data_IF_664394645263
#
_entry.id   IF_664394645263
#
_cell.length_a   1.000
_cell.length_b   1.000
_cell.length_c   1.000
_cell.angle_alpha   90.00
_cell.angle_beta   90.00
_cell.angle_gamma   90.00
#
_symmetry.space_group_name_H-M   'P 1'
#
loop_
_entity.id
_entity.type
_entity.pdbx_description
1 polymer ?
#
# COMPACT_ATOMS: atom_id res chain seq x y z
N UNK A 1 -3.49 -51.39 -23.11
CA UNK A 1 -4.47 -49.91 -23.00
C UNK A 1 -3.31 -48.94 -23.68
N UNK A 2 -3.96 -48.58 -24.92
CA UNK A 2 -3.29 -47.57 -25.95
C UNK A 2 -3.26 -46.18 -25.42
N UNK A 3 -2.21 -45.25 -25.76
CA UNK A 3 -2.21 -43.92 -26.07
C UNK A 3 -0.88 -43.55 -26.84
N UNK A 4 -1.45 -43.96 -28.36
CA UNK A 4 -1.80 -42.42 -29.47
C UNK A 4 -0.59 -41.55 -29.03
N UNK A 5 0.22 -41.14 -29.87
CA UNK A 5 1.28 -40.24 -29.68
C UNK A 5 0.24 -39.54 -31.12
N UNK A 6 0.42 -37.96 -31.01
CA UNK A 6 0.03 -37.01 -32.34
C UNK A 6 1.01 -35.98 -31.67
N UNK A 7 1.05 -36.01 -33.41
CA UNK A 7 2.18 -35.01 -33.58
C UNK A 7 1.01 -33.93 -35.03
N UNK A 8 1.73 -32.39 -35.09
CA UNK A 8 0.68 -31.75 -36.30
C UNK A 8 0.51 -31.02 -35.84
N UNK A 9 0.16 -29.28 -35.95
CA UNK A 9 1.38 -28.55 -36.50
C UNK A 9 0.97 -27.35 -36.83
N UNK A 10 2.55 -26.51 -37.28
CA UNK A 10 2.18 -25.00 -37.25
C UNK A 10 1.60 -24.72 -38.81
N UNK A 11 1.11 -23.31 -38.37
CA UNK A 11 0.14 -23.03 -39.76
C UNK A 11 0.21 -21.28 -39.34
N UNK A 12 1.22 -20.62 -40.53
CA UNK A 12 1.35 -19.36 -40.51
C UNK A 12 0.43 -18.98 -41.74
N UNK A 13 -0.23 -17.67 -41.11
CA UNK A 13 -1.28 -16.61 -41.81
C UNK A 13 -0.95 -15.33 -41.98
N UNK A 14 -0.08 -14.88 -43.22
CA UNK A 14 -0.15 -13.35 -43.23
C UNK A 14 -1.29 -12.85 -44.36
N UNK A 15 -1.99 -11.61 -44.09
CA UNK A 15 -2.88 -11.37 -45.09
C UNK A 15 -2.51 -9.92 -44.74
N UNK A 16 -2.34 -8.98 -45.84
CA UNK A 16 -2.69 -7.32 -45.36
C UNK A 16 -3.49 -6.54 -45.79
N UNK A 17 -3.24 -5.29 -45.30
CA UNK A 17 -3.07 -4.07 -45.68
C UNK A 17 -5.13 -3.63 -46.11
N UNK A 18 -5.45 -2.30 -45.27
CA UNK A 18 -6.02 -1.23 -45.97
C UNK A 18 -6.15 0.07 -45.09
N UNK A 19 -5.66 1.18 -45.61
CA UNK A 19 -5.83 2.35 -44.91
C UNK A 19 -7.17 2.87 -45.26
N UNK A 20 -7.90 3.97 -44.68
CA UNK A 20 -8.91 4.66 -45.08
C UNK A 20 -8.68 6.61 -44.57
N UNK A 21 -7.97 7.20 -45.38
CA UNK A 21 -8.08 8.94 -44.52
C UNK A 21 -8.66 9.28 -46.18
N UNK A 22 -9.85 10.19 -45.23
CA UNK A 22 -10.29 11.34 -45.99
C UNK A 22 -11.51 12.15 -44.84
N UNK A 23 -11.38 13.58 -44.71
CA UNK A 23 -11.13 14.35 -45.75
C UNK A 23 -11.28 16.02 -44.35
N UNK A 24 -10.58 16.44 -44.76
CA UNK A 24 -10.78 18.12 -44.39
C UNK A 24 -12.04 18.84 -44.72
N UNK A 25 -12.11 20.08 -44.02
CA UNK A 25 -12.71 21.57 -44.39
C UNK A 25 -13.12 22.87 -43.70
N UNK A 26 -11.96 23.69 -43.99
CA UNK A 26 -12.50 24.77 -42.80
C UNK A 26 -13.82 25.46 -42.91
N UNK A 27 -13.84 26.27 -42.02
CA UNK A 27 -14.20 28.47 -42.12
C UNK A 27 -15.08 28.57 -41.23
N UNK A 28 -14.71 29.88 -40.86
CA UNK A 28 -15.40 31.14 -40.37
C UNK A 28 -16.28 30.84 -39.57
N UNK A 29 -16.06 31.96 -38.29
CA UNK A 29 -16.03 33.34 -37.92
C UNK A 29 -17.88 33.92 -37.81
N UNK A 30 -17.90 34.78 -36.50
CA UNK A 30 -18.54 35.98 -36.44
C UNK A 30 -20.04 35.89 -35.51
N UNK A 31 -19.78 36.08 -34.63
CA UNK A 31 -20.64 37.69 -34.46
C UNK A 31 -20.49 38.06 -32.49
N UNK A 32 -20.54 38.91 -32.15
CA UNK A 32 -20.36 39.82 -30.88
C UNK A 32 -22.30 40.06 -30.95
N UNK A 33 -22.65 39.84 -29.46
CA UNK A 33 -23.57 40.84 -28.77
C UNK A 33 -22.95 40.88 -27.46
N UNK A 34 -23.11 42.43 -27.13
CA UNK A 34 -23.17 42.56 -25.92
C UNK A 34 -24.80 43.36 -25.65
N UNK A 35 -24.64 42.86 -24.54
CA UNK A 35 -26.05 43.27 -23.38
C UNK A 35 -25.37 43.35 -22.04
N UNK A 36 -25.46 44.41 -21.56
CA UNK A 36 -25.21 44.59 -20.03
C UNK A 36 -26.72 44.49 -19.04
N UNK A 37 -25.90 43.95 -17.94
CA UNK A 37 -27.18 43.62 -16.44
C UNK A 37 -26.52 43.87 -15.23
N UNK A 38 -26.47 44.41 -14.71
CA UNK A 38 -25.71 45.09 -13.28
C UNK A 38 -26.09 44.40 -12.13
N UNK A 39 -25.01 44.49 -11.22
CA UNK A 39 -24.97 44.80 -9.88
C UNK A 39 -24.65 42.86 -9.15
N UNK A 40 -23.56 43.33 -8.69
CA UNK A 40 -23.43 42.46 -6.82
C UNK A 40 -23.90 41.66 -6.46
N UNK A 41 -22.95 40.97 -5.62
CA UNK A 41 -22.43 41.13 -4.28
C UNK A 41 -21.15 40.39 -3.90
N UNK A 42 -20.27 40.84 -3.69
CA UNK A 42 -18.79 39.84 -2.85
C UNK A 42 -19.56 38.88 -1.68
N UNK A 43 -19.37 37.86 -2.38
CA UNK A 43 -19.44 36.99 -0.41
C UNK A 43 -17.82 36.43 -0.84
N UNK A 44 -16.54 36.43 -0.94
CA UNK A 44 -15.23 35.92 -0.86
C UNK A 44 -15.23 35.70 0.88
N UNK A 45 -16.19 34.48 1.58
CA UNK A 45 -15.45 33.92 2.36
C UNK A 45 -16.92 32.93 3.29
N UNK A 46 -16.53 31.42 2.60
CA UNK A 46 -15.81 30.51 3.61
C UNK A 46 -15.94 29.15 2.53
N UNK A 47 -14.33 29.27 1.97
CA UNK A 47 -14.23 27.72 2.23
C UNK A 47 -14.30 27.00 3.30
N UNK A 48 -15.26 26.49 4.27
CA UNK A 48 -15.18 25.53 5.09
C UNK A 48 -14.83 24.34 4.11
N UNK A 49 -13.53 23.88 4.45
CA UNK A 49 -13.23 22.57 4.44
C UNK A 49 -14.13 21.24 4.87
N UNK A 50 -14.48 20.50 3.47
CA UNK A 50 -15.06 19.48 3.21
C UNK A 50 -14.15 18.23 3.80
N UNK A 51 -14.44 17.89 4.84
CA UNK A 51 -13.97 16.59 5.27
C UNK A 51 -14.80 15.77 4.53
N UNK A 52 -14.38 15.21 3.60
CA UNK A 52 -15.06 14.14 3.38
C UNK A 52 -14.86 13.09 3.91
N UNK A 53 -16.09 12.30 4.40
CA UNK A 53 -16.49 11.37 5.27
C UNK A 53 -17.42 10.38 3.93
N UNK A 54 -17.06 9.37 3.68
CA UNK A 54 -17.54 8.34 3.31
C UNK A 54 -18.62 7.96 4.36
N UNK A 55 -20.17 7.42 3.92
CA UNK A 55 -21.10 7.45 4.59
C UNK A 55 -21.38 5.64 4.50
N UNK A 56 -21.34 5.20 5.80
CA UNK A 56 -21.94 3.65 5.62
C UNK A 56 -23.36 4.21 6.19
N UNK A 57 -24.51 3.66 4.73
CA UNK A 57 -25.81 3.85 5.66
C UNK A 57 -26.20 3.49 6.56
N UNK A 58 -25.70 2.22 7.27
CA UNK A 58 -26.32 1.36 7.98
C UNK A 58 -25.92 1.50 9.30
N UNK A 59 -25.12 3.05 10.05
CA UNK A 59 -24.70 3.14 11.22
C UNK A 59 -25.33 4.45 11.60
N UNK A 60 -26.42 4.10 12.53
CA UNK A 60 -27.45 5.06 13.61
C UNK A 60 -26.66 5.34 14.83
N UNK A 61 -25.52 4.95 15.02
CA UNK A 61 -24.45 5.73 16.40
C UNK A 61 -23.85 7.56 15.99
N UNK A 62 -24.13 7.43 17.07
CA UNK A 62 -24.32 9.03 17.40
C UNK A 62 -22.25 9.19 16.76
N UNK A 63 -22.40 10.15 15.96
CA UNK A 63 -21.07 10.36 15.24
C UNK A 63 -20.02 11.45 16.35
N UNK A 64 -19.12 11.64 16.78
CA UNK A 64 -18.18 11.60 17.55
C UNK A 64 -17.28 12.81 16.69
N UNK A 65 -17.58 13.85 16.86
CA UNK A 65 -16.97 15.22 16.18
C UNK A 65 -15.48 15.66 16.67
N UNK A 66 -13.72 14.79 15.81
CA UNK A 66 -12.93 15.60 16.45
C UNK A 66 -12.91 16.65 16.00
N UNK A 67 -12.43 17.71 17.39
CA UNK A 67 -12.23 19.60 17.04
C UNK A 67 -11.16 19.43 16.13
N UNK A 68 -11.29 20.46 15.80
CA UNK A 68 -10.67 20.99 14.20
C UNK A 68 -8.82 21.06 14.64
N UNK A 69 -8.45 20.92 16.11
CA UNK A 69 -7.24 21.45 15.75
C UNK A 69 -6.45 20.19 17.38
N UNK A 70 -6.88 18.98 17.20
CA UNK A 70 -6.94 17.87 18.15
C UNK A 70 -5.39 16.77 17.74
N UNK A 71 -5.27 17.33 16.63
CA UNK A 71 -4.44 16.13 15.61
C UNK A 71 -3.28 17.72 14.86
N UNK A 72 -3.11 18.47 15.31
CA UNK A 72 -1.92 19.60 15.12
C UNK A 72 -2.51 20.30 13.56
N UNK A 73 -3.22 19.81 13.00
CA UNK A 73 -3.02 20.56 10.89
C UNK A 73 -4.62 20.03 10.96
N UNK A 74 -4.81 20.39 9.44
CA UNK A 74 -6.33 19.77 9.00
C UNK A 74 -6.63 18.52 8.36
N UNK A 75 -5.75 17.45 8.84
CA UNK A 75 -5.74 16.18 8.41
C UNK A 75 -6.47 15.62 9.38
N UNK A 76 -7.40 14.57 9.10
CA UNK A 76 -8.62 13.78 10.25
C UNK A 76 -7.62 12.92 10.76
N UNK A 77 -8.22 12.19 11.91
CA UNK A 77 -7.34 11.01 12.63
C UNK A 77 -7.62 10.05 11.69
N UNK A 78 -8.49 9.52 10.30
CA UNK A 78 -8.59 8.58 9.23
C UNK A 78 -7.56 8.99 8.78
N UNK A 79 -7.28 9.75 8.03
CA UNK A 79 -6.09 10.44 7.23
C UNK A 79 -5.17 9.69 8.05
N UNK A 80 -4.66 10.64 9.32
CA UNK A 80 -3.37 10.01 9.90
C UNK A 80 -3.49 8.58 9.51
N UNK A 81 -3.98 7.90 10.23
CA UNK A 81 -4.12 6.35 10.25
C UNK A 81 -3.98 5.83 8.63
N UNK A 82 -4.71 6.49 7.45
CA UNK A 82 -4.52 6.00 6.35
C UNK A 82 -2.99 6.18 5.67
N UNK A 83 -1.91 7.59 6.52
CA UNK A 83 -0.74 7.66 6.07
C UNK A 83 0.59 6.27 6.67
N UNK A 84 0.18 6.08 7.79
CA UNK A 84 0.67 4.83 8.80
C UNK A 84 0.41 3.89 7.66
N UNK A 85 -0.84 3.73 7.56
CA UNK A 85 -1.50 1.81 6.53
C UNK A 85 -0.33 2.39 5.47
N UNK A 86 -0.45 3.32 4.90
CA UNK A 86 0.83 3.33 3.45
C UNK A 86 2.00 3.38 3.69
N UNK A 87 2.78 3.45 5.09
CA UNK A 87 3.89 3.11 5.54
C UNK A 87 4.01 1.67 5.43
N UNK A 88 3.59 1.30 6.16
CA UNK A 88 2.90 -0.41 6.26
C UNK A 88 3.16 -1.51 5.14
N UNK A 89 2.01 -0.99 4.60
CA UNK A 89 1.41 -1.50 2.95
C UNK A 89 2.96 -1.47 2.45
N UNK A 90 3.71 -0.41 1.83
CA UNK A 90 4.67 -0.49 1.15
C UNK A 90 5.99 -1.31 1.70
N UNK A 91 6.51 -0.93 2.84
CA UNK A 91 7.35 -2.23 3.48
C UNK A 91 6.87 -3.33 3.33
N UNK A 92 5.90 -4.26 3.77
CA UNK A 92 5.33 -5.35 3.55
C UNK A 92 5.68 -5.84 1.77
N UNK A 93 4.71 -4.73 0.76
CA UNK A 93 5.45 -5.00 -0.58
C UNK A 93 6.84 -5.29 -0.81
N UNK A 94 7.74 -4.16 -0.18
CA UNK A 94 9.13 -4.69 -0.63
C UNK A 94 9.55 -5.74 0.37
N UNK A 95 8.80 -6.60 0.75
CA UNK A 95 9.46 -8.08 1.69
C UNK A 95 9.04 -8.44 0.35
N UNK A 96 7.61 -8.89 0.14
CA UNK A 96 7.13 -9.48 -0.68
C UNK A 96 7.48 -9.48 -2.16
N UNK A 97 8.37 -8.57 -2.52
CA UNK A 97 9.59 -8.45 -3.36
C UNK A 97 10.86 -8.85 -3.49
N UNK A 98 11.77 -9.02 -2.21
CA UNK A 98 12.51 -9.50 -1.67
C UNK A 98 12.38 -11.17 -1.77
N UNK A 99 11.04 -11.71 -1.22
CA UNK A 99 10.91 -13.46 -1.63
C UNK A 99 10.51 -13.36 -2.53
N UNK A 100 10.49 -12.58 -3.36
CA UNK A 100 10.02 -13.26 -5.16
C UNK A 100 11.46 -12.89 -5.62
N UNK A 101 12.56 -12.24 -5.20
CA UNK A 101 13.86 -12.67 -5.92
C UNK A 101 14.62 -13.83 -5.31
N UNK A 102 14.61 -14.13 -4.19
CA UNK A 102 15.30 -14.97 -3.72
C UNK A 102 14.64 -16.55 -4.13
N UNK A 103 13.30 -16.41 -4.24
CA UNK A 103 12.77 -17.37 -4.87
C UNK A 103 13.27 -18.09 -6.30
N UNK A 104 13.21 -16.67 -7.09
CA UNK A 104 13.79 -17.14 -8.50
C UNK A 104 15.29 -17.19 -8.34
N UNK A 105 16.09 -17.00 -7.33
CA UNK A 105 17.55 -17.14 -7.39
C UNK A 105 17.76 -18.14 -6.93
N UNK A 106 17.12 -19.40 -5.88
CA UNK A 106 16.85 -20.91 -5.76
C UNK A 106 16.92 -21.62 -6.75
N UNK A 107 15.45 -21.04 -8.02
CA UNK A 107 14.95 -21.61 -9.06
C UNK A 107 16.09 -21.64 -10.17
N UNK A 108 17.19 -20.65 -10.07
CA UNK A 108 18.02 -20.71 -10.94
C UNK A 108 19.50 -21.60 -10.45
N UNK A 109 19.35 -21.02 -9.32
CA UNK A 109 20.58 -22.19 -9.26
C UNK A 109 20.85 -23.67 -8.55
N UNK A 110 19.55 -24.07 -8.90
CA UNK A 110 18.86 -25.95 -9.01
C UNK A 110 19.15 -26.48 -10.15
N UNK A 111 19.68 -25.56 -11.25
CA UNK A 111 19.63 -26.60 -12.64
C UNK A 111 21.15 -27.02 -13.07
N UNK A 112 21.62 -26.79 -11.70
CA UNK A 112 23.61 -27.61 -11.42
C UNK A 112 23.86 -28.76 -10.54
N UNK A 113 23.22 -30.25 -10.54
CA UNK A 113 23.37 -31.18 -9.72
C UNK A 113 24.62 -31.85 -9.95
N UNK A 114 24.88 -31.85 -11.52
CA UNK A 114 25.99 -32.48 -12.15
C UNK A 114 27.28 -31.83 -12.23
N UNK A 115 28.35 -31.95 -10.94
CA UNK A 115 29.64 -30.79 -11.22
C UNK A 115 30.46 -31.06 -12.18
N UNK A 116 29.82 -31.43 -13.49
CA UNK A 116 30.41 -30.75 -14.66
C UNK A 116 29.69 -30.44 -15.93
N UNK A 117 29.37 -29.04 -15.86
CA UNK A 117 29.45 -28.30 -17.08
C UNK A 117 30.54 -27.31 -16.89
N UNK A 118 31.60 -27.55 -17.56
CA UNK A 118 32.04 -26.54 -18.45
C UNK A 118 31.25 -26.20 -19.61
N UNK A 119 30.06 -25.69 -19.52
CA UNK A 119 29.32 -24.66 -20.53
C UNK A 119 29.23 -23.47 -19.95
N UNK A 120 29.84 -22.47 -20.60
CA UNK A 120 29.69 -21.63 -20.76
C UNK A 120 28.20 -20.72 -21.57
N UNK A 121 27.41 -21.19 -21.20
CA UNK A 121 25.76 -20.46 -21.23
C UNK A 121 25.98 -19.18 -21.42
N UNK A 122 25.79 -18.68 -21.93
CA UNK A 122 26.59 -16.96 -22.21
C UNK A 122 25.15 -16.13 -21.78
N UNK A 123 24.11 -16.45 -21.46
CA UNK A 123 22.72 -16.04 -21.17
C UNK A 123 22.18 -16.45 -19.85
N UNK A 124 22.10 -17.67 -18.94
CA UNK A 124 21.68 -18.31 -18.16
C UNK A 124 22.24 -17.50 -16.68
N UNK A 125 23.92 -17.48 -16.68
CA UNK A 125 24.23 -16.97 -15.89
C UNK A 125 24.37 -15.63 -15.33
N UNK A 126 24.28 -15.02 -16.86
CA UNK A 126 24.18 -13.38 -16.36
C UNK A 126 22.50 -12.99 -16.12
N UNK A 127 21.55 -13.75 -16.05
CA UNK A 127 20.51 -13.96 -15.36
C UNK A 127 20.32 -14.14 -13.68
N UNK A 128 21.20 -14.90 -13.62
CA UNK A 128 21.51 -15.46 -12.06
C UNK A 128 21.82 -14.06 -11.18
N UNK A 129 22.85 -14.23 -12.16
CA UNK A 129 23.84 -12.71 -11.48
C UNK A 129 23.06 -11.54 -11.50
N UNK A 130 22.09 -11.12 -12.25
CA UNK A 130 21.22 -10.16 -12.11
C UNK A 130 20.22 -10.37 -10.89
N UNK A 131 19.57 -11.41 -10.92
CA UNK A 131 18.54 -11.13 -9.91
C UNK A 131 19.04 -11.14 -8.32
N UNK A 132 20.33 -12.15 -8.35
CA UNK A 132 21.29 -11.82 -7.29
C UNK A 132 21.84 -10.24 -6.27
N UNK A 133 22.11 -9.92 -7.60
CA UNK A 133 22.83 -7.92 -7.55
C UNK A 133 21.64 -7.41 -7.11
N UNK A 134 20.32 -7.46 -7.62
CA UNK A 134 19.00 -7.06 -7.11
C UNK A 134 18.29 -7.39 -5.91
N UNK A 135 18.58 -8.57 -5.48
CA UNK A 135 18.16 -8.81 -4.30
C UNK A 135 18.86 -8.06 -2.73
N UNK A 136 20.79 -8.57 -3.15
CA UNK A 136 21.47 -8.16 -1.90
C UNK A 136 21.19 -6.19 -2.31
N UNK A 137 20.96 -5.62 -3.42
CA UNK A 137 20.96 -4.07 -3.48
C UNK A 137 19.49 -3.83 -2.84
N UNK A 138 18.62 -4.29 -2.90
CA UNK A 138 17.39 -3.76 -2.40
C UNK A 138 17.10 -4.16 -1.08
N UNK A 139 18.13 -4.97 -0.09
CA UNK A 139 18.11 -5.63 1.64
C UNK A 139 19.25 -4.29 1.63
N UNK A 140 20.13 -3.95 0.86
CA UNK A 140 21.22 -3.02 1.94
C UNK A 140 20.48 -1.55 1.65
N UNK A 141 19.76 -1.47 0.46
CA UNK A 141 19.07 0.06 0.07
C UNK A 141 17.92 0.18 1.19
N UNK A 142 17.41 -1.23 1.81
CA UNK A 142 16.03 -1.04 2.89
C UNK A 142 17.20 -0.78 4.35
N UNK A 143 17.76 -1.31 4.67
CA UNK A 143 19.10 -0.63 5.83
C UNK A 143 19.59 1.02 5.76
N UNK A 144 19.91 0.84 4.53
CA UNK A 144 20.53 2.47 4.42
C UNK A 144 19.20 3.41 4.66
N UNK A 145 17.91 3.05 4.05
CA UNK A 145 16.80 3.86 3.66
C UNK A 145 15.95 3.71 4.58
N UNK A 146 15.47 3.21 5.97
CA UNK A 146 14.34 3.33 6.57
C UNK A 146 12.77 3.75 5.43
N UNK A 147 11.82 3.03 5.44
CA UNK A 147 10.52 3.77 5.36
C UNK A 147 10.00 4.13 6.30
N UNK A 148 10.26 5.57 6.15
CA UNK A 148 9.14 6.42 6.48
C UNK A 148 8.05 7.62 5.75
N UNK A 149 8.79 7.95 4.77
CA UNK A 149 7.99 8.34 3.60
C UNK A 149 7.83 7.40 2.53
N UNK A 150 6.81 7.19 2.25
CA UNK A 150 6.92 5.93 0.70
C UNK A 150 7.07 6.65 -0.70
N UNK A 151 6.50 7.65 -0.73
CA UNK A 151 6.85 8.30 -1.75
C UNK A 151 8.08 8.84 -2.44
N UNK A 152 8.90 9.50 -0.94
CA UNK A 152 9.86 10.13 -0.93
C UNK A 152 10.97 8.93 -1.17
N UNK A 153 10.53 8.08 -0.68
CA UNK A 153 11.69 6.58 -0.55
C UNK A 153 11.47 5.47 -1.94
N UNK A 154 10.01 5.27 -2.51
CA UNK A 154 10.26 5.12 -3.90
C UNK A 154 10.41 6.15 -4.85
N UNK A 155 10.46 7.37 -4.66
CA UNK A 155 11.24 7.76 -5.67
C UNK A 155 12.77 8.08 -5.61
N UNK A 156 13.29 7.74 -4.28
CA UNK A 156 15.06 7.43 -4.33
C UNK A 156 14.73 6.46 -4.96
N UNK A 157 14.37 5.07 -4.63
CA UNK A 157 14.67 4.06 -5.19
C UNK A 157 14.46 3.65 -6.68
N UNK A 158 13.05 4.69 -7.14
CA UNK A 158 13.23 4.70 -8.58
C UNK A 158 14.20 5.09 -9.56
N UNK A 159 15.15 6.15 -8.94
CA UNK A 159 16.34 6.53 -9.34
C UNK A 159 17.64 5.66 -9.60
N UNK A 160 17.29 4.41 -8.54
CA UNK A 160 18.66 4.00 -8.24
C UNK A 160 18.91 2.51 -9.47
N UNK A 161 17.12 2.09 -8.83
CA UNK A 161 16.67 0.88 -9.68
C UNK A 161 15.15 0.94 -9.75
N UNK A 162 14.80 1.60 -11.31
CA UNK A 162 13.58 1.57 -12.17
C UNK A 162 12.29 0.44 -11.82
N UNK A 163 13.05 -0.45 -12.27
CA UNK A 163 12.60 -1.81 -12.69
C UNK A 163 12.10 -2.48 -11.09
N UNK A 164 13.16 -2.24 -10.07
CA UNK A 164 12.45 -2.81 -8.93
C UNK A 164 11.19 -1.62 -8.46
N UNK A 165 11.46 -0.24 -8.50
CA UNK A 165 10.32 0.01 -8.03
C UNK A 165 9.46 0.06 -8.54
N UNK A 166 9.27 -0.42 -10.16
CA UNK A 166 7.65 -0.80 -10.57
C UNK A 166 6.96 -2.08 -9.79
N UNK A 167 8.29 -2.87 -9.83
CA UNK A 167 7.58 -4.19 -9.36
C UNK A 167 6.94 -4.26 -8.08
N UNK A 168 7.69 -2.91 -7.10
CA UNK A 168 7.18 -2.89 -5.18
C UNK A 168 6.31 -2.02 -5.93
N UNK A 169 5.23 -0.82 -6.51
CA UNK A 169 4.69 -0.31 -7.16
C UNK A 169 3.39 -1.32 -7.30
N UNK A 170 3.92 -2.31 -8.29
CA UNK A 170 2.32 -3.41 -8.32
C UNK A 170 2.18 -3.81 -6.91
N UNK A 171 3.41 -4.26 -6.54
CA UNK A 171 2.78 -5.44 -5.43
C UNK A 171 1.89 -4.61 -4.51
N UNK A 172 2.33 -3.21 -4.32
CA UNK A 172 1.99 -2.31 -3.45
C UNK A 172 0.57 -2.22 -3.46
N UNK A 173 -0.05 -2.09 -4.75
CA UNK A 173 -1.37 -1.79 -5.12
C UNK A 173 -2.40 -3.15 -4.65
N UNK A 174 -1.69 -4.04 -5.51
CA UNK A 174 -2.18 -5.51 -5.65
C UNK A 174 -2.36 -6.10 -4.25
N UNK A 175 -1.93 -5.94 -3.31
CA UNK A 175 -1.73 -6.33 -1.77
C UNK A 175 -2.83 -4.98 -1.28
N UNK A 176 -2.76 -3.88 -1.45
CA UNK A 176 -3.96 -3.19 -1.03
C UNK A 176 -5.60 -3.41 -1.40
N UNK A 177 -5.38 -3.94 -2.20
CA UNK A 177 -6.95 -3.98 -3.24
C UNK A 177 -7.49 -5.46 -3.06
N UNK A 178 -6.71 -6.42 -2.87
CA UNK A 178 -6.89 -8.25 -2.84
C UNK A 178 -6.41 -9.15 -2.46
N UNK A 179 -5.63 -8.55 -1.67
CA UNK A 179 -4.66 -9.47 -0.37
C UNK A 179 -5.10 -8.92 1.36
N UNK A 180 -5.54 -7.67 1.25
CA UNK A 180 -5.30 -7.30 2.53
C UNK A 180 -6.99 -6.93 2.90
N UNK A 181 -7.03 -7.81 3.85
CA UNK A 181 -7.97 -7.84 4.37
C UNK A 181 -8.61 -6.41 5.38
N UNK A 182 -9.04 -5.90 5.18
CA UNK A 182 -9.72 -4.24 5.61
C UNK A 182 -10.24 -4.47 7.11
N UNK A 183 -11.54 -5.49 6.86
CA UNK A 183 -12.59 -6.02 7.75
C UNK A 183 -11.36 -6.59 8.77
N UNK A 184 -10.84 -7.06 8.99
CA UNK A 184 -9.85 -7.93 9.34
C UNK A 184 -9.43 -6.74 10.76
N UNK A 185 -8.90 -5.95 10.06
CA UNK A 185 -8.30 -5.07 10.98
C UNK A 185 -9.31 -4.06 11.74
N UNK A 186 -10.32 -3.72 11.01
CA UNK A 186 -11.22 -3.00 11.89
C UNK A 186 -11.66 -3.37 13.12
N UNK A 187 -12.10 -5.37 12.83
CA UNK A 187 -12.51 -5.88 13.79
C UNK A 187 -11.40 -6.14 15.29
N UNK A 188 -10.52 -6.59 14.78
CA UNK A 188 -9.19 -6.69 15.51
C UNK A 188 -8.62 -4.80 16.46
N UNK A 189 -9.03 -3.85 15.63
CA UNK A 189 -8.72 -2.94 16.30
C UNK A 189 -10.03 -2.64 16.91
N UNK A 190 -11.15 -2.70 16.65
CA UNK A 190 -11.71 -2.95 18.25
C UNK A 190 -11.91 -4.05 18.86
N UNK A 191 -12.00 -4.80 18.80
CA UNK A 191 -11.64 -6.13 19.60
C UNK A 191 -10.69 -5.86 20.54
N UNK A 192 -9.59 -5.65 20.51
CA UNK A 192 -7.97 -5.48 20.92
C UNK A 192 -8.23 -4.19 22.27
N UNK A 193 -8.87 -2.61 21.30
CA UNK A 193 -9.71 -2.29 22.22
C UNK A 193 -10.79 -2.34 23.72
N UNK A 194 -11.61 -3.34 23.34
CA UNK A 194 -12.26 -3.64 24.58
C UNK A 194 -11.41 -4.69 25.26
N UNK A 195 -10.85 -5.39 24.95
CA UNK A 195 -9.90 -6.74 25.08
C UNK A 195 -9.19 -5.88 26.28
N UNK A 196 -8.45 -4.81 25.99
CA UNK A 196 -7.57 -3.69 26.51
C UNK A 196 -8.64 -3.30 28.06
N UNK A 197 -9.33 -2.68 27.40
CA UNK A 197 -10.12 -1.97 28.59
C UNK A 197 -10.59 -2.68 29.68
N UNK A 198 -11.52 -4.09 29.32
CA UNK A 198 -11.69 -5.03 29.98
C UNK A 198 -10.40 -5.72 31.43
N UNK A 199 -9.51 -5.90 30.33
CA UNK A 199 -8.01 -6.26 30.99
C UNK A 199 -7.96 -5.39 32.51
N UNK A 200 -7.58 -4.08 31.76
CA UNK A 200 -7.65 -2.82 33.07
C UNK A 200 -8.34 -3.02 33.64
N UNK A 201 -9.34 -2.50 33.78
CA UNK A 201 -10.62 -2.77 34.52
C UNK A 201 -10.57 -3.72 35.53
N UNK A 202 -10.17 -5.11 35.46
CA UNK A 202 -9.97 -6.22 35.77
C UNK A 202 -8.72 -6.20 36.95
N UNK A 203 -7.32 -5.55 36.54
CA UNK A 203 -6.33 -5.32 37.19
C UNK A 203 -6.60 -4.27 38.12
N UNK A 204 -7.50 -3.21 37.96
CA UNK A 204 -7.77 -1.92 38.33
C UNK A 204 -8.19 -2.32 40.15
N UNK A 205 -9.61 -3.18 39.57
CA UNK A 205 -10.77 -3.70 40.81
C UNK A 205 -8.94 -4.82 41.47
N UNK A 206 -8.51 -5.55 41.00
CA UNK A 206 -7.55 -6.48 41.80
C UNK A 206 -6.74 -5.89 42.91
N UNK A 207 -6.19 -4.56 42.27
CA UNK A 207 -5.16 -3.73 42.87
C UNK A 207 -6.08 -2.95 44.14
N UNK A 208 -7.14 -2.85 44.10
CA UNK A 208 -7.75 -2.35 44.63
C UNK A 208 -8.33 -3.04 46.00
N UNK A 209 -8.50 -4.21 45.66
CA UNK A 209 -9.00 -5.73 46.28
C UNK A 209 -7.49 -5.75 47.36
N UNK A 210 -6.28 -5.75 46.70
CA UNK A 210 -5.26 -5.90 47.48
C UNK A 210 -4.54 -5.12 48.55
N UNK A 211 -4.95 -3.98 47.73
CA UNK A 211 -4.72 -2.66 48.54
C UNK A 211 -5.59 -2.05 50.04
N UNK A 212 -6.37 -2.86 50.59
CA UNK A 212 -7.33 -2.95 51.04
C UNK A 212 -6.66 -3.78 52.57
N UNK A 213 -5.54 -4.39 52.52
CA UNK A 213 -5.11 -5.13 54.06
C UNK A 213 -3.87 -4.53 54.95
N UNK A 214 -4.12 -3.50 54.56
CA UNK A 214 -2.64 -2.59 55.29
C UNK A 214 -3.25 -1.69 56.31
N UNK A 215 -4.21 -1.67 57.05
CA UNK A 215 -4.41 -0.92 58.14
C UNK A 215 -3.84 -1.49 59.32
N UNK A 216 -1.81 -0.33 59.36
CA UNK A 216 -1.65 -0.34 60.83
C UNK A 216 -1.87 -0.30 62.00
N UNK A 217 -2.15 -2.11 62.60
CA UNK A 217 -2.09 -1.41 64.07
C UNK A 217 -1.01 -1.23 64.96
N UNK A 218 -0.43 -0.39 64.38
CA UNK A 218 1.01 0.43 65.48
C UNK A 218 -0.30 0.81 66.86
N UNK A 219 -0.36 -0.14 67.51
CA UNK A 219 -1.46 -0.13 69.06
C UNK A 219 0.59 0.55 69.59
N UNK A 220 0.94 2.23 69.71
CA UNK A 220 1.52 2.30 70.66
C UNK A 220 0.96 2.31 72.09
N UNK A 221 0.45 2.05 73.06
CA UNK A 221 0.50 2.91 74.25
C UNK A 221 1.16 1.83 75.43
N UNK A 222 1.58 2.07 76.15
CA UNK A 222 1.90 1.52 77.79
C UNK A 222 2.37 0.76 78.28
#
# INVERSE_FOLDING_TARGET
MLFCVSSFAATTGVTSATTKTLSSRHRAATLISLQNGERSNNNRNRRGRRCFSVRNENDDSPKVYVPCGAFGGASSPERKAADVMHQLLTYTATWVVIGQLESINCRLNVQTPDGESKEQNLDGQGEVNRVNNQHEFLLDFLEKNPIRNPEEWMSKLSKADQSLANRIMIARQGYANMDFEWKSVETLAKRDIENGNKKLQTEMLESMMSGGGGGDTTSSSA
#
